data_IF_401989072187
#
_entry.id   IF_401989072187
#
_cell.length_a   1.000
_cell.length_b   1.000
_cell.length_c   1.000
_cell.angle_alpha   90.00
_cell.angle_beta   90.00
_cell.angle_gamma   90.00
#
_symmetry.space_group_name_H-M   'P 1'
#
loop_
_entity.id
_entity.type
_entity.pdbx_description
1 polymer ?
#
# COMPACT_ATOMS: atom_id res chain seq x y z
N UNK A 1 5.27 4.17 -15.73
CA UNK A 1 4.67 2.89 -15.40
C UNK A 1 3.36 2.81 -14.65
N UNK A 2 2.72 1.96 -15.01
CA UNK A 2 1.35 2.34 -13.48
C UNK A 2 1.78 1.01 -12.69
N UNK A 3 1.22 2.17 -11.59
CA UNK A 3 1.29 1.20 -9.91
C UNK A 3 0.22 0.34 -9.92
N UNK A 4 0.04 -1.29 -9.38
CA UNK A 4 -0.73 -1.77 -9.11
C UNK A 4 -0.85 -2.30 -7.69
N UNK A 5 -1.79 -1.94 -6.79
CA UNK A 5 -1.91 -2.77 -5.82
C UNK A 5 -2.89 -4.13 -5.67
N UNK A 6 -2.55 -4.71 -4.62
CA UNK A 6 -2.93 -6.30 -4.45
C UNK A 6 -3.02 -6.44 -3.06
N UNK A 7 -4.03 -7.09 -2.44
CA UNK A 7 -4.60 -7.46 -1.73
C UNK A 7 -5.17 -8.94 -1.18
N UNK A 8 -4.72 -9.18 -0.04
CA UNK A 8 -4.67 -10.80 -0.16
C UNK A 8 -4.69 -11.66 1.34
N UNK A 9 -5.12 -12.09 2.16
CA UNK A 9 -5.20 -13.30 3.30
C UNK A 9 -3.85 -13.89 3.03
N UNK A 10 -3.35 -14.62 1.94
CA UNK A 10 -2.39 -15.15 1.32
C UNK A 10 -0.80 -15.00 2.24
N UNK A 11 -0.01 -15.73 2.58
CA UNK A 11 1.11 -15.12 2.74
C UNK A 11 2.05 -16.05 1.33
N UNK A 12 1.52 -16.48 0.91
CA UNK A 12 2.54 -17.06 -0.33
C UNK A 12 1.85 -16.85 -1.96
N UNK A 13 1.04 -15.60 -1.91
CA UNK A 13 0.49 -14.94 -3.21
C UNK A 13 0.57 -12.96 -2.57
N UNK A 14 0.88 -12.11 -3.65
CA UNK A 14 1.16 -12.18 -5.09
C UNK A 14 2.03 -12.83 -5.58
N UNK A 15 2.11 -13.10 -7.32
CA UNK A 15 2.59 -13.33 -7.78
C UNK A 15 4.09 -12.75 -8.03
N UNK A 16 5.41 -13.09 -8.41
CA UNK A 16 6.97 -12.57 -8.56
C UNK A 16 6.64 -11.25 -9.14
N UNK A 17 7.29 -9.87 -8.19
CA UNK A 17 7.22 -8.81 -9.60
C UNK A 17 6.66 -7.82 -8.22
N UNK A 18 6.13 -8.25 -7.39
CA UNK A 18 5.37 -7.40 -6.34
C UNK A 18 6.16 -7.39 -4.58
N UNK A 19 6.03 -6.05 -4.14
CA UNK A 19 7.07 -5.88 -2.95
C UNK A 19 5.54 -5.73 -2.08
N UNK A 20 6.13 -6.26 -1.04
CA UNK A 20 5.10 -6.09 0.27
C UNK A 20 4.91 -4.64 0.79
N UNK A 21 4.09 -3.96 1.45
CA UNK A 21 3.68 -2.70 2.18
C UNK A 21 3.32 -3.75 3.22
N UNK A 22 3.23 -4.69 4.18
CA UNK A 22 3.11 -5.04 4.95
C UNK A 22 1.44 -5.44 4.92
N UNK A 23 0.77 -5.15 6.48
CA UNK A 23 -0.63 -5.87 7.01
C UNK A 23 -1.41 -4.05 6.42
N UNK A 24 -2.01 -4.60 6.06
CA UNK A 24 -3.59 -3.02 5.85
C UNK A 24 -4.51 -3.31 6.84
N UNK A 25 -5.01 -4.18 7.33
CA UNK A 25 -5.98 -4.45 8.38
C UNK A 25 -6.38 -5.94 8.64
N UNK A 26 -6.91 -6.14 9.53
CA UNK A 26 -7.57 -7.77 10.01
C UNK A 26 -9.04 -8.14 9.52
N UNK A 27 -8.63 -9.06 9.10
CA UNK A 27 -10.48 -9.53 8.14
C UNK A 27 -10.60 -10.98 8.69
N UNK A 28 -11.84 -11.18 8.39
CA UNK A 28 -12.15 -12.89 8.63
C UNK A 28 -11.93 -13.89 6.99
N UNK A 29 -11.37 -14.95 8.07
CA UNK A 29 -11.15 -15.83 6.46
C UNK A 29 -12.68 -16.98 6.18
N UNK A 30 -13.66 -16.43 7.11
CA UNK A 30 -14.66 -17.67 6.85
C UNK A 30 -15.89 -16.83 7.02
N UNK A 31 -16.76 -16.75 6.21
CA UNK A 31 -18.46 -16.26 6.44
C UNK A 31 -18.88 -16.43 8.02
N UNK A 32 -19.47 -15.15 8.13
CA UNK A 32 -20.24 -15.36 9.58
C UNK A 32 -21.58 -14.52 9.18
N UNK A 33 -22.40 -14.35 10.17
CA UNK A 33 -23.36 -14.11 10.15
C UNK A 33 -23.77 -12.25 9.87
N UNK A 34 -22.72 -11.92 10.22
CA UNK A 34 -22.32 -10.34 10.42
C UNK A 34 -20.82 -9.69 9.45
N UNK A 35 -21.20 -11.16 8.70
CA UNK A 35 -20.12 -10.56 7.65
C UNK A 35 -20.64 -10.66 5.88
N UNK A 36 -19.44 -9.53 5.39
CA UNK A 36 -19.85 -9.78 3.88
C UNK A 36 -18.39 -10.81 2.95
N UNK A 37 -19.00 -10.61 1.36
CA UNK A 37 -18.26 -11.15 0.70
C UNK A 37 -17.09 -10.17 0.55
N UNK A 38 -15.57 -9.76 0.49
CA UNK A 38 -15.09 -8.75 -0.40
C UNK A 38 -14.20 -9.91 -2.00
N UNK A 39 -15.15 -9.44 -2.53
CA UNK A 39 -14.82 -10.17 -3.64
C UNK A 39 -13.62 -9.64 -4.71
N UNK A 40 -12.60 -10.30 -5.53
CA UNK A 40 -12.13 -10.21 -5.77
C UNK A 40 -11.91 -9.81 -7.57
N UNK A 41 -11.91 -8.68 -8.00
CA UNK A 41 -12.11 -8.95 -9.41
C UNK A 41 -10.89 -8.38 -9.91
N UNK A 42 -10.42 -9.15 -11.48
CA UNK A 42 -8.81 -8.75 -12.04
C UNK A 42 -9.35 -8.45 -12.98
N UNK A 43 -8.90 -7.41 -13.54
CA UNK A 43 -8.58 -6.69 -15.33
C UNK A 43 -7.62 -7.37 -15.66
N UNK A 44 -8.07 -8.66 -16.96
CA UNK A 44 -7.22 -9.38 -17.64
C UNK A 44 -6.05 -8.84 -18.86
N UNK A 45 -6.07 -7.79 -19.13
CA UNK A 45 -5.00 -6.82 -19.59
C UNK A 45 -3.98 -6.56 -18.86
N UNK A 46 -4.62 -5.59 -18.14
CA UNK A 46 -3.45 -4.45 -17.28
C UNK A 46 -3.22 -5.40 -15.98
N UNK A 47 -3.81 -6.27 -15.61
CA UNK A 47 -3.49 -6.91 -14.05
C UNK A 47 -4.16 -6.23 -12.94
N UNK A 48 -4.50 -5.40 -12.89
CA UNK A 48 -5.38 -4.45 -12.80
C UNK A 48 -6.05 -5.28 -11.09
N UNK A 49 -6.59 -5.27 -10.08
CA UNK A 49 -7.60 -5.85 -9.23
C UNK A 49 -8.31 -5.05 -8.34
N UNK A 50 -9.56 -5.34 -8.25
CA UNK A 50 -10.47 -4.69 -7.90
C UNK A 50 -10.91 -5.39 -6.51
N UNK A 51 -11.71 -4.60 -5.50
CA UNK A 51 -12.16 -5.31 -4.57
C UNK A 51 -13.26 -4.72 -3.86
N UNK A 52 -14.28 -5.43 -3.75
CA UNK A 52 -15.68 -5.13 -3.39
C UNK A 52 -16.56 -5.52 -2.59
N UNK A 53 -17.85 -5.42 -1.96
CA UNK A 53 -18.42 -6.20 -1.42
C UNK A 53 -19.81 -6.29 -1.58
N UNK A 54 -20.13 -5.45 -3.16
CA UNK A 54 -21.27 -5.62 -3.63
C UNK A 54 -20.71 -7.27 -4.42
N UNK A 55 -21.88 -8.31 -4.51
CA UNK A 55 -21.56 -9.42 -5.21
C UNK A 55 -21.62 -9.23 -6.47
N UNK A 56 -22.29 -8.12 -7.20
CA UNK A 56 -22.37 -8.00 -9.37
C UNK A 56 -21.13 -7.04 -9.28
N UNK A 57 -20.29 -6.79 -8.44
CA UNK A 57 -19.05 -6.01 -8.86
C UNK A 57 -18.69 -4.91 -8.59
N UNK A 58 -19.85 -4.12 -8.94
CA UNK A 58 -20.11 -2.33 -9.27
C UNK A 58 -19.97 -2.19 -10.45
N UNK A 59 -19.28 -1.27 -10.56
CA UNK A 59 -18.67 -1.25 -12.13
C UNK A 59 -18.06 -1.64 -13.13
N UNK A 60 -17.27 -2.62 -12.01
CA UNK A 60 -16.21 -3.20 -12.86
C UNK A 60 -16.24 -4.47 -14.17
N UNK A 61 -17.28 -5.20 -14.32
CA UNK A 61 -17.91 -5.93 -15.02
C UNK A 61 -18.18 -5.46 -16.28
N UNK A 62 -18.70 -3.88 -16.16
CA UNK A 62 -18.48 -3.21 -17.07
C UNK A 62 -17.64 -2.74 -17.63
N UNK A 63 -16.48 -1.94 -16.96
CA UNK A 63 -15.09 -1.97 -16.98
C UNK A 63 -13.91 -3.10 -17.38
N UNK A 64 -14.99 -4.35 -17.79
CA UNK A 64 -13.74 -5.57 -18.03
C UNK A 64 -13.17 -6.18 -17.23
N UNK A 65 -13.37 -5.91 -16.36
CA UNK A 65 -12.88 -6.90 -14.88
C UNK A 65 -13.62 -8.50 -14.86
N UNK A 66 -13.26 -9.38 -14.67
CA UNK A 66 -13.73 -10.64 -14.50
C UNK A 66 -13.45 -11.27 -12.64
N UNK A 67 -14.30 -12.19 -12.28
CA UNK A 67 -14.21 -12.15 -10.89
C UNK A 67 -13.36 -13.00 -10.70
N UNK A 68 -12.58 -12.82 -9.96
CA UNK A 68 -11.36 -13.85 -9.46
C UNK A 68 -12.07 -15.00 -8.39
N UNK A 69 -12.13 -14.27 -6.99
CA UNK A 69 -13.03 -15.17 -5.89
C UNK A 69 -12.69 -14.25 -5.00
N UNK A 70 -13.77 -14.86 -3.74
CA UNK A 70 -13.84 -14.22 -2.75
C UNK A 70 -12.29 -13.79 -1.76
N UNK A 71 -12.19 -12.87 -2.09
CA UNK A 71 -10.48 -12.50 -1.60
C UNK A 71 -10.83 -12.69 0.63
N UNK A 72 -11.39 -12.48 1.29
CA UNK A 72 -12.08 -12.41 2.54
C UNK A 72 -13.35 -12.68 2.56
N UNK A 73 -13.55 -12.27 3.86
CA UNK A 73 -15.03 -11.33 4.45
C UNK A 73 -14.61 -10.43 5.56
N UNK A 74 -16.04 -9.37 5.37
CA UNK A 74 -15.44 -8.11 5.99
C UNK A 74 -17.06 -8.26 6.60
N UNK A 75 -16.55 -7.21 7.89
CA UNK A 75 -17.74 -6.91 8.83
C UNK A 75 -18.58 -6.21 8.12
N UNK A 76 -20.10 -6.18 8.36
CA UNK A 76 -21.55 -5.65 8.23
C UNK A 76 -20.95 -4.28 8.63
N UNK A 77 -21.44 -3.53 7.96
CA UNK A 77 -21.35 -1.92 8.94
C UNK A 77 -22.37 -1.75 10.10
N UNK A 78 -22.10 -1.34 11.26
CA UNK A 78 -22.25 -1.25 12.54
C UNK A 78 -22.24 -2.77 13.81
N UNK A 79 -20.66 -3.43 12.64
CA UNK A 79 -19.97 -4.54 13.94
C UNK A 79 -19.76 -3.70 15.03
N UNK A 80 -19.42 -4.04 16.27
CA UNK A 80 -18.83 -3.19 17.12
C UNK A 80 -17.34 -3.34 17.07
N UNK A 81 -16.20 -2.38 17.19
CA UNK A 81 -15.09 -2.85 17.38
C UNK A 81 -14.41 -2.81 15.86
N UNK A 82 -14.91 -2.64 15.03
CA UNK A 82 -14.81 -2.25 13.79
C UNK A 82 -14.49 -0.81 13.14
N UNK A 83 -14.08 -0.57 12.49
CA UNK A 83 -12.97 0.58 11.37
C UNK A 83 -13.05 0.37 10.20
N UNK A 84 -12.94 1.73 9.59
CA UNK A 84 -13.71 1.87 7.92
C UNK A 84 -12.11 1.59 7.52
N UNK A 85 -12.38 1.12 6.00
CA UNK A 85 -11.28 0.73 4.99
C UNK A 85 -11.61 1.53 4.23
N UNK A 86 -10.64 2.69 3.27
CA UNK A 86 -11.12 3.97 2.28
C UNK A 86 -10.84 3.16 1.24
N UNK A 87 -11.52 3.36 0.34
CA UNK A 87 -11.32 3.57 -1.39
C UNK A 87 -10.32 4.74 -1.97
N UNK A 88 -9.30 4.85 -2.84
CA UNK A 88 -9.10 5.91 -3.29
C UNK A 88 -8.68 5.31 -4.99
N UNK A 89 -9.07 5.84 -6.03
CA UNK A 89 -9.05 5.40 -7.35
C UNK A 89 -7.91 6.14 -8.23
N UNK A 90 -7.13 6.01 -9.17
CA UNK A 90 -6.36 7.23 -10.01
C UNK A 90 -6.84 6.44 -11.12
N UNK A 91 -7.40 7.85 -11.45
CA UNK A 91 -7.83 7.73 -13.27
C UNK A 91 -7.24 7.87 -14.62
N UNK A 92 -6.06 8.09 -13.90
CA UNK A 92 -4.95 8.26 -15.16
C UNK A 92 -4.11 6.57 -15.00
N UNK A 93 -4.03 5.40 -14.00
CA UNK A 93 -3.84 4.36 -14.03
C UNK A 93 -4.99 3.26 -14.14
N UNK A 94 -5.92 3.58 -13.71
CA UNK A 94 -7.31 2.57 -12.93
C UNK A 94 -7.24 2.17 -11.69
N UNK A 95 -5.71 2.27 -11.12
CA UNK A 95 -5.46 1.82 -9.85
C UNK A 95 -6.15 1.88 -8.92
N UNK A 96 -6.49 1.29 -7.47
CA UNK A 96 -7.43 1.24 -6.67
C UNK A 96 -6.24 0.81 -5.59
N UNK A 97 -6.34 2.26 -4.38
CA UNK A 97 -5.43 2.03 -2.82
C UNK A 97 -6.62 1.67 -1.91
N UNK A 98 -6.68 0.93 -1.33
CA UNK A 98 -7.19 0.88 -0.03
C UNK A 98 -6.79 0.99 0.89
N UNK A 99 -7.27 1.66 2.54
CA UNK A 99 -6.11 1.88 2.89
C UNK A 99 -7.58 2.75 4.58
N UNK A 100 -6.28 2.39 5.65
CA UNK A 100 -7.18 3.15 6.77
C UNK A 100 -7.38 4.13 7.03
N UNK A 101 -6.30 5.04 6.34
CA UNK A 101 -5.98 6.55 6.46
C UNK A 101 -7.41 7.16 5.41
N UNK A 102 -8.45 7.56 6.27
CA UNK A 102 -9.38 8.55 5.66
C UNK A 102 -8.89 9.69 4.63
N UNK A 103 -7.66 10.58 4.70
CA UNK A 103 -7.07 11.18 4.00
C UNK A 103 -6.16 10.61 2.57
N UNK A 104 -6.15 9.67 2.59
CA UNK A 104 -5.65 8.54 1.38
C UNK A 104 -4.05 8.40 1.40
N UNK A 105 -3.50 8.17 2.50
CA UNK A 105 -1.59 8.65 2.53
C UNK A 105 -1.45 9.55 1.69
N UNK A 106 -0.76 8.96 0.64
CA UNK A 106 -0.35 9.49 -0.13
C UNK A 106 -0.93 10.10 -1.75
N UNK A 107 -2.12 8.84 -1.82
CA UNK A 107 -2.55 8.91 -3.17
C UNK A 107 -3.07 10.40 -3.38
N UNK A 108 -3.46 11.62 -2.78
CA UNK A 108 -4.10 12.44 -3.13
C UNK A 108 -2.73 13.39 -4.58
N UNK A 109 -1.36 12.81 -3.10
CA UNK A 109 -0.71 13.52 -4.15
C UNK A 109 0.22 13.25 -5.64
N UNK A 110 0.12 11.70 -5.47
CA UNK A 110 0.10 10.77 -6.59
C UNK A 110 -1.28 10.53 -7.51
N UNK A 111 -2.33 11.98 -7.68
CA UNK A 111 -3.12 11.75 -8.16
C UNK A 111 -4.48 10.23 -7.90
N UNK A 112 -4.78 10.39 -6.75
CA UNK A 112 -5.69 9.06 -6.76
C UNK A 112 -6.43 10.54 -5.83
N UNK A 113 -8.16 10.16 -6.27
CA UNK A 113 -9.24 11.00 -5.83
C UNK A 113 -10.11 9.64 -4.88
N UNK A 114 -10.40 10.33 -3.45
CA UNK A 114 -11.46 9.65 -2.83
C UNK A 114 -12.48 9.02 -3.42
N UNK A 115 -12.85 7.64 -3.27
CA UNK A 115 -14.24 7.50 -3.49
C UNK A 115 -15.12 7.00 -2.13
N UNK A 116 -13.92 6.97 -0.97
CA UNK A 116 -15.36 6.91 0.40
C UNK A 116 -14.78 5.55 1.59
N UNK A 117 -15.56 5.29 1.62
CA UNK A 117 -15.71 3.85 2.93
C UNK A 117 -16.10 2.98 1.72
N UNK A 118 -15.07 1.76 1.30
CA UNK A 118 -15.19 0.62 0.88
C UNK A 118 -15.99 -0.53 1.67
N UNK A 119 -15.56 -0.56 2.94
CA UNK A 119 -16.29 -1.34 3.84
C UNK A 119 -15.32 -1.02 5.21
N UNK A 120 -16.09 -2.16 6.08
CA UNK A 120 -14.78 -2.02 7.65
C UNK A 120 -15.01 -3.03 7.92
N UNK A 121 -13.49 -3.36 8.76
CA UNK A 121 -12.15 -3.95 8.77
C UNK A 121 -12.01 -4.00 10.45
N UNK A 122 -11.17 -4.90 10.77
CA UNK A 122 -10.64 -4.81 12.33
C UNK A 122 -9.81 -4.19 12.07
N UNK A 123 -9.39 -3.60 13.46
CA UNK A 123 -8.05 -3.23 13.81
C UNK A 123 -7.18 -4.12 13.90
N UNK A 124 -5.28 -4.29 13.95
CA UNK A 124 -4.59 -4.80 14.17
C UNK A 124 -4.38 -5.66 15.10
N UNK A 125 -4.34 -7.23 14.64
CA UNK A 125 -4.00 -7.77 16.18
C UNK A 125 -5.37 -8.15 16.58
N UNK A 126 -6.65 -8.12 15.91
CA UNK A 126 -7.83 -8.58 16.75
C UNK A 126 -8.45 -10.10 16.66
N UNK A 127 -8.49 -10.78 17.74
CA UNK A 127 -8.53 -12.13 18.27
C UNK A 127 -9.58 -12.40 16.96
N UNK A 128 -9.36 -13.90 16.52
CA UNK A 128 -10.02 -14.50 15.76
C UNK A 128 -10.00 -14.16 14.47
N UNK A 129 -9.09 -13.21 13.91
CA UNK A 129 -9.57 -12.76 12.57
C UNK A 129 -7.90 -12.91 12.13
N UNK A 130 -7.56 -12.75 10.90
CA UNK A 130 -6.48 -13.35 9.35
C UNK A 130 -5.76 -11.85 9.01
N UNK A 131 -4.73 -11.21 8.92
CA UNK A 131 -3.93 -10.07 8.19
C UNK A 131 -4.46 -10.46 6.72
N UNK A 132 -4.82 -9.13 6.58
CA UNK A 132 -5.20 -8.44 4.48
C UNK A 132 -3.94 -8.14 4.47
N UNK A 133 -3.12 -8.23 3.76
CA UNK A 133 -1.72 -8.05 3.22
C UNK A 133 -1.87 -7.21 1.64
N UNK A 134 -1.18 -6.10 2.02
CA UNK A 134 -1.25 -5.00 0.83
C UNK A 134 0.36 -5.11 -0.14
N UNK A 135 0.11 -5.39 -0.97
CA UNK A 135 1.59 -5.59 -2.11
C UNK A 135 1.30 -4.59 -2.84
N UNK A 136 2.64 -4.11 -3.95
CA UNK A 136 2.44 -3.05 -4.95
C UNK A 136 3.27 -3.51 -5.97
N UNK A 137 3.14 -3.43 -7.02
CA UNK A 137 3.68 -3.48 -8.02
C UNK A 137 4.01 -2.24 -9.29
N UNK A 138 5.37 -2.43 -10.25
CA UNK A 138 5.32 -1.15 -10.65
C UNK A 138 6.11 -0.08 -9.97
N UNK A 139 6.62 0.89 -11.13
CA UNK A 139 7.19 1.74 -10.47
C UNK A 139 7.28 2.93 -9.06
N UNK A 140 7.37 2.81 -8.19
CA UNK A 140 7.41 3.29 -7.39
C UNK A 140 7.79 4.42 -6.68
N UNK A 141 7.15 5.53 -6.22
CA UNK A 141 8.36 6.21 -5.86
C UNK A 141 8.54 6.54 -4.37
N UNK A 142 10.05 6.55 -4.07
CA UNK A 142 10.96 6.09 -2.83
C UNK A 142 11.17 7.84 -2.57
N UNK A 143 11.37 7.69 -1.11
CA UNK A 143 12.01 9.11 -0.72
C UNK A 143 13.64 8.77 -0.38
N UNK A 144 14.70 8.81 -1.03
CA UNK A 144 16.22 8.66 -0.15
C UNK A 144 16.52 10.42 0.28
N UNK A 145 16.19 10.31 2.01
CA UNK A 145 17.13 10.93 3.30
C UNK A 145 17.91 10.58 3.45
N UNK A 146 19.18 11.46 3.50
CA UNK A 146 20.41 11.32 3.93
C UNK A 146 20.34 12.17 5.14
N UNK A 147 20.80 11.67 6.43
CA UNK A 147 20.51 12.51 7.38
C UNK A 147 21.83 12.52 8.54
N UNK A 148 22.16 13.99 9.29
CA UNK A 148 23.38 13.74 10.27
C UNK A 148 22.75 13.75 11.67
N UNK A 149 23.40 12.87 12.39
CA UNK A 149 23.10 13.23 13.84
C UNK A 149 24.10 14.30 14.41
N UNK A 150 23.00 15.12 15.45
CA UNK A 150 24.26 15.89 16.13
C UNK A 150 24.44 15.36 17.76
N UNK A 151 25.45 15.63 18.27
CA UNK A 151 26.02 15.02 19.49
C UNK A 151 25.28 14.81 21.19
N UNK A 152 24.16 16.15 20.61
CA UNK A 152 22.95 16.14 21.61
C UNK A 152 21.86 14.82 20.85
N UNK A 153 22.08 14.30 19.98
CA UNK A 153 20.89 12.87 19.41
C UNK A 153 19.98 13.83 18.62
N UNK A 154 20.02 14.87 18.10
CA UNK A 154 19.37 15.43 17.20
C UNK A 154 19.74 14.87 15.80
N UNK A 155 18.47 14.22 14.93
CA UNK A 155 18.36 14.14 13.76
C UNK A 155 18.08 15.26 12.72
N UNK A 156 19.27 15.45 11.49
CA UNK A 156 18.52 16.26 10.64
C UNK A 156 18.30 16.18 8.92
N UNK A 157 17.98 15.79 8.32
CA UNK A 157 17.46 16.05 7.05
C UNK A 157 18.72 16.83 6.13
N UNK A 158 19.77 16.60 5.75
CA UNK A 158 20.79 17.08 4.75
C UNK A 158 20.61 16.95 3.37
N UNK A 159 19.76 15.75 2.95
CA UNK A 159 19.02 16.03 1.58
C UNK A 159 18.03 15.26 1.59
N UNK A 160 17.17 15.07 0.60
CA UNK A 160 16.19 14.52 0.38
C UNK A 160 16.01 14.30 -1.40
N UNK A 161 15.75 13.11 -1.91
CA UNK A 161 15.35 13.11 -3.27
C UNK A 161 14.51 11.80 -3.43
N UNK A 162 13.40 12.01 -4.65
CA UNK A 162 12.64 11.01 -5.21
C UNK A 162 13.36 10.17 -5.84
N UNK A 163 13.22 8.89 -5.85
CA UNK A 163 13.60 7.91 -6.61
C UNK A 163 12.72 7.20 -7.35
N UNK A 164 12.28 6.62 -8.43
CA UNK A 164 11.37 5.81 -9.00
C UNK A 164 11.93 4.78 -9.50
N UNK A 165 11.72 3.70 -8.60
CA UNK A 165 12.15 2.32 -8.80
C UNK A 165 11.56 1.34 -8.54
N UNK A 166 11.31 0.03 -9.06
CA UNK A 166 10.34 -1.10 -8.68
C UNK A 166 10.43 -1.67 -7.86
N UNK A 167 11.78 -1.64 -6.92
CA UNK A 167 11.91 -2.45 -6.02
C UNK A 167 12.57 -1.84 -4.71
N UNK A 168 12.07 -2.50 -3.69
CA UNK A 168 13.26 -1.60 -2.23
C UNK A 168 14.84 -2.22 -2.60
N UNK A 169 15.56 -2.86 -2.89
CA UNK A 169 16.49 -2.79 -3.22
C UNK A 169 17.15 -2.44 -4.11
N UNK A 170 16.83 -2.13 -5.25
CA UNK A 170 16.73 -1.22 -6.26
C UNK A 170 16.78 0.11 -5.74
N UNK A 171 15.91 0.56 -4.61
CA UNK A 171 15.92 1.91 -3.76
C UNK A 171 17.22 2.32 -2.98
N UNK A 172 17.29 1.14 -2.21
CA UNK A 172 18.54 0.99 -1.32
C UNK A 172 20.01 1.11 -2.48
N UNK A 173 20.25 0.52 -3.86
CA UNK A 173 21.40 0.78 -4.30
C UNK A 173 21.21 2.26 -4.76
N UNK A 174 20.15 2.81 -5.41
CA UNK A 174 20.08 4.33 -5.41
C UNK A 174 20.92 4.80 -4.46
N UNK A 175 20.30 4.56 -3.20
CA UNK A 175 20.65 5.30 -1.85
C UNK A 175 22.09 5.22 -1.45
N UNK A 176 22.74 4.46 -2.21
CA UNK A 176 24.12 4.03 -1.74
C UNK A 176 24.78 5.32 -2.69
N UNK A 177 24.11 4.92 -4.00
CA UNK A 177 25.34 5.72 -5.40
C UNK A 177 25.04 7.21 -4.47
N UNK A 178 24.07 7.45 -4.45
CA UNK A 178 23.65 8.96 -3.57
C UNK A 178 24.25 9.52 -2.78
N UNK A 179 24.26 8.55 -1.73
CA UNK A 179 25.27 8.72 0.03
C UNK A 179 27.11 8.62 -1.39
N UNK A 180 27.95 8.03 -1.89
CA UNK A 180 29.06 7.73 -2.82
C UNK A 180 29.01 9.28 -3.13
N UNK A 181 28.34 9.79 -4.10
CA UNK A 181 28.22 10.59 -5.11
C UNK A 181 28.53 12.12 -4.15
N UNK A 182 28.09 12.14 -3.34
CA UNK A 182 27.94 13.52 -2.46
C UNK A 182 29.06 13.52 -1.43
N UNK A 183 29.82 12.81 -2.11
CA UNK A 183 31.41 12.82 -1.01
C UNK A 183 31.21 12.97 0.18
N UNK A 184 31.25 12.41 1.17
CA UNK A 184 30.45 13.13 2.46
C UNK A 184 32.47 12.43 3.58
N UNK A 185 32.81 11.97 3.10
CA UNK A 185 33.75 11.18 3.57
C UNK A 185 34.93 12.01 4.86
N UNK A 186 34.39 13.48 5.10
CA UNK A 186 35.04 14.39 5.74
C UNK A 186 33.77 14.49 6.72
N UNK A 187 33.07 14.06 7.27
CA UNK A 187 31.84 14.40 8.23
C UNK A 187 31.84 13.17 9.58
N UNK A 188 32.36 12.88 10.41
CA UNK A 188 32.36 12.08 11.36
C UNK A 188 30.78 11.69 11.74
N UNK A 189 29.74 12.17 11.51
CA UNK A 189 28.60 11.95 12.27
C UNK A 189 27.41 11.58 11.25
N UNK A 190 27.66 11.55 10.28
CA UNK A 190 26.81 11.17 8.69
C UNK A 190 26.28 9.79 9.07
N UNK A 191 25.10 9.17 8.76
CA UNK A 191 24.97 8.18 8.82
C UNK A 191 23.85 8.24 7.61
N UNK A 192 24.13 7.38 6.83
CA UNK A 192 22.80 6.75 5.85
C UNK A 192 22.23 5.35 6.23
N UNK A 193 21.19 6.67 6.93
CA UNK A 193 19.97 5.79 7.99
C UNK A 193 18.89 5.98 6.62
N UNK A 194 18.60 4.73 6.11
CA UNK A 194 17.44 4.44 5.36
C UNK A 194 16.39 4.85 6.71
N UNK A 195 14.89 5.26 6.44
CA UNK A 195 13.91 5.46 7.24
C UNK A 195 12.96 5.25 5.70
N UNK A 196 12.03 3.77 6.19
CA UNK A 196 11.01 3.06 5.74
C UNK A 196 10.22 3.73 5.79
N UNK A 197 9.92 5.01 5.12
CA UNK A 197 8.03 5.53 4.89
C UNK A 197 7.89 5.04 3.57
N UNK A 198 7.29 4.13 2.79
CA UNK A 198 6.57 4.18 1.92
C UNK A 198 5.35 5.03 1.93
N UNK A 199 4.72 5.19 3.34
CA UNK A 199 3.83 6.00 4.28
C UNK A 199 4.29 7.33 3.34
N UNK A 200 4.96 7.94 2.72
CA UNK A 200 5.00 9.20 2.81
C UNK A 200 5.75 9.82 0.93
N UNK A 201 5.55 9.06 0.21
CA UNK A 201 5.70 8.98 -1.17
C UNK A 201 6.29 10.03 -1.71
N UNK A 202 7.50 9.68 -1.42
CA UNK A 202 8.59 10.82 -1.44
C UNK A 202 8.93 11.39 -0.83
N UNK A 203 10.06 12.25 -0.49
CA UNK A 203 10.31 13.74 -0.29
C UNK A 203 9.20 14.73 -0.78
#
# INVERSE_FOLDING_TARGET
MNVMHFYTTSTTEPAAGYVSEGITANVLNHQTEDASAFNRWRHPESNLHFYTTDPNGEAAPAAGYVFEKIECYVPNPGVPGTIPLYRWYNPNTGDHLYTLDKDGELGPASGYVAEGISCYVFPLGSDGTVPLYRWVAGDQTWCIRLSRSSPDGHRYVVFSKNVHVSTYEEAKALAQIVYDQYNFQSLPEMTANFIEEPKLGGC
#
